data_IF_190242403239
#
_entry.id   IF_190242403239
#
_cell.length_a   1.000
_cell.length_b   1.000
_cell.length_c   1.000
_cell.angle_alpha   90.00
_cell.angle_beta   90.00
_cell.angle_gamma   90.00
#
_symmetry.space_group_name_H-M   'P 1'
#
loop_
_entity.id
_entity.type
_entity.pdbx_description
1 polymer ?
#
# COMPACT_ATOMS: atom_id res chain seq x y z
N UNK A 1 8.35 5.64 15.46
CA UNK A 1 7.68 4.52 14.71
C UNK A 1 6.81 5.28 13.77
N UNK A 2 7.80 5.62 12.34
CA UNK A 2 7.48 6.87 12.15
C UNK A 2 6.10 6.56 10.69
N UNK A 3 5.35 7.05 11.06
CA UNK A 3 3.93 6.89 10.36
C UNK A 3 3.68 7.91 9.23
N UNK A 4 3.36 7.28 7.89
CA UNK A 4 3.03 7.84 6.74
C UNK A 4 1.37 8.10 6.52
N UNK A 5 1.28 9.14 6.57
CA UNK A 5 -0.35 9.21 5.60
C UNK A 5 -0.50 10.22 4.46
N UNK A 6 -0.86 9.73 3.78
CA UNK A 6 -1.29 9.94 2.36
C UNK A 6 -2.83 10.44 2.48
N UNK A 7 -3.06 11.85 1.37
CA UNK A 7 -4.24 11.64 1.06
C UNK A 7 -4.32 11.52 -0.38
N UNK A 8 -5.80 10.10 -0.58
CA UNK A 8 -5.45 9.41 -2.15
C UNK A 8 -6.20 10.19 -3.23
N UNK A 9 -6.07 10.04 -4.61
CA UNK A 9 -6.96 10.50 -5.40
C UNK A 9 -6.92 9.45 -6.09
N UNK A 10 -8.50 9.02 -6.17
CA UNK A 10 -8.73 7.37 -6.98
C UNK A 10 -9.47 7.24 -8.09
N UNK A 11 -8.97 7.13 -9.25
CA UNK A 11 -9.90 7.18 -10.80
C UNK A 11 -10.24 5.56 -11.34
N UNK A 12 -11.29 4.85 -11.35
CA UNK A 12 -11.65 4.21 -12.17
C UNK A 12 -11.46 3.67 -13.81
N UNK A 13 -11.47 3.03 -14.59
CA UNK A 13 -11.70 3.12 -15.91
C UNK A 13 -12.42 3.50 -16.34
N UNK A 14 -13.83 3.57 -15.74
CA UNK A 14 -15.24 4.15 -16.16
C UNK A 14 -15.28 5.87 -15.64
N UNK A 15 -14.59 6.33 -15.13
CA UNK A 15 -14.81 7.79 -14.72
C UNK A 15 -14.60 8.21 -13.46
N UNK A 16 -15.53 7.38 -12.90
CA UNK A 16 -15.77 7.26 -11.49
C UNK A 16 -14.21 7.94 -10.41
N UNK A 17 -14.09 9.29 -9.64
CA UNK A 17 -13.35 9.73 -8.99
C UNK A 17 -13.43 9.83 -7.72
N UNK A 18 -13.27 8.92 -6.60
CA UNK A 18 -12.98 9.08 -5.02
C UNK A 18 -11.94 9.35 -4.42
N UNK A 19 -12.14 10.12 -3.17
CA UNK A 19 -10.94 10.46 -2.57
C UNK A 19 -11.08 9.41 -1.34
N UNK A 20 -9.71 9.28 -0.94
CA UNK A 20 -9.37 8.61 0.14
C UNK A 20 -8.11 9.15 1.22
N UNK A 21 -7.76 7.96 2.21
CA UNK A 21 -6.80 8.58 3.01
C UNK A 21 -6.21 6.78 3.26
N UNK A 22 -4.63 6.63 3.06
CA UNK A 22 -3.66 5.71 3.74
C UNK A 22 -2.88 5.89 4.06
N UNK A 23 -3.16 5.12 5.71
CA UNK A 23 -2.21 5.96 6.84
C UNK A 23 -1.61 4.10 7.19
N UNK A 24 0.09 3.91 7.28
CA UNK A 24 0.28 3.13 7.24
C UNK A 24 2.32 3.43 7.96
N UNK A 25 3.07 2.45 8.76
CA UNK A 25 4.01 2.17 9.26
C UNK A 25 4.50 1.33 8.20
N UNK A 26 5.66 1.22 8.57
CA UNK A 26 6.84 -0.02 8.17
C UNK A 26 7.65 -0.67 9.45
N UNK A 27 7.69 -2.03 9.63
CA UNK A 27 8.81 -2.27 10.57
C UNK A 27 10.17 -2.89 9.90
N UNK A 28 11.06 -1.64 10.28
CA UNK A 28 12.15 -2.07 9.92
C UNK A 28 13.16 -2.63 10.97
N UNK A 29 12.88 -3.27 11.64
CA UNK A 29 13.17 -4.36 13.56
C UNK A 29 13.00 -5.63 12.60
N UNK A 30 12.05 -6.30 12.39
CA UNK A 30 11.76 -7.34 11.41
C UNK A 30 11.91 -7.83 9.84
N UNK A 31 13.55 -7.79 9.30
CA UNK A 31 13.21 -7.94 8.12
C UNK A 31 12.70 -9.32 8.03
N UNK A 32 12.56 -9.35 6.77
CA UNK A 32 11.97 -10.65 6.36
C UNK A 32 12.76 -11.10 5.31
N UNK A 33 13.29 -12.41 5.65
CA UNK A 33 14.62 -13.16 5.16
C UNK A 33 13.88 -13.56 3.57
N UNK A 34 14.31 -13.02 2.53
CA UNK A 34 13.74 -13.59 1.39
C UNK A 34 15.08 -14.84 0.63
N UNK A 35 15.62 -14.76 1.71
CA UNK A 35 17.07 -15.61 1.40
C UNK A 35 17.14 -17.09 1.69
N UNK A 36 15.70 -18.06 2.86
CA UNK A 36 15.90 -19.42 3.15
C UNK A 36 15.86 -19.98 1.60
N UNK A 37 15.76 -19.69 0.63
CA UNK A 37 15.27 -20.58 -0.97
C UNK A 37 16.48 -20.38 -2.16
N UNK A 38 17.25 -19.25 -1.94
CA UNK A 38 17.77 -18.61 -2.70
C UNK A 38 18.74 -19.34 -3.03
N UNK A 39 19.46 -20.21 -3.46
CA UNK A 39 20.56 -20.92 -3.09
C UNK A 39 21.35 -20.90 -4.80
N UNK A 40 20.33 -20.51 -5.94
CA UNK A 40 20.76 -20.93 -7.10
C UNK A 40 20.44 -19.80 -7.80
N UNK A 41 21.39 -19.16 -8.54
CA UNK A 41 21.00 -18.21 -9.75
C UNK A 41 20.55 -16.62 -10.10
N UNK A 42 21.75 -16.29 -10.76
CA UNK A 42 21.21 -15.02 -11.77
C UNK A 42 21.47 -13.24 -10.94
N UNK A 43 22.81 -12.73 -10.40
CA UNK A 43 22.89 -11.24 -10.61
C UNK A 43 21.38 -10.53 -9.81
N UNK A 44 21.20 -11.15 -8.46
CA UNK A 44 19.94 -10.53 -7.83
C UNK A 44 20.20 -9.47 -7.00
N UNK A 45 19.70 -8.13 -7.83
CA UNK A 45 19.56 -6.97 -6.53
C UNK A 45 18.73 -7.53 -5.24
N UNK A 46 19.75 -7.43 -4.78
CA UNK A 46 19.72 -7.64 -3.56
C UNK A 46 17.79 -6.86 -1.91
N UNK A 47 16.73 -7.68 -2.78
CA UNK A 47 15.61 -6.63 -2.31
C UNK A 47 15.23 -7.52 -0.66
N UNK A 48 15.49 -5.90 0.60
CA UNK A 48 14.92 -6.45 1.83
C UNK A 48 13.41 -6.07 1.86
N UNK A 49 13.05 -6.99 2.32
CA UNK A 49 11.29 -7.24 2.65
C UNK A 49 10.83 -6.95 4.31
N UNK A 50 10.11 -5.71 4.19
CA UNK A 50 10.04 -5.13 5.88
C UNK A 50 8.36 -5.52 5.72
N UNK A 51 7.84 -6.17 6.84
CA UNK A 51 6.51 -6.12 7.08
C UNK A 51 6.07 -4.33 7.24
N UNK A 52 4.88 -4.46 6.96
CA UNK A 52 4.15 -3.21 7.16
C UNK A 52 2.30 -3.73 7.75
N UNK A 53 1.83 -2.79 7.91
CA UNK A 53 0.54 -2.69 8.75
C UNK A 53 0.27 -1.07 8.73
N UNK A 54 -1.28 -0.85 8.30
CA UNK A 54 -1.96 0.56 8.49
C UNK A 54 -3.57 0.63 8.32
N UNK A 55 -3.96 1.26 7.35
CA UNK A 55 -5.24 1.31 7.61
C UNK A 55 -5.77 1.84 5.76
N UNK A 56 -6.48 2.13 5.02
CA UNK A 56 -7.26 2.82 4.55
C UNK A 56 -8.93 3.34 4.62
N UNK A 57 -9.18 4.72 4.36
CA UNK A 57 -10.56 4.84 4.29
C UNK A 57 -10.93 5.94 2.92
N UNK A 58 -11.35 5.48 2.12
CA UNK A 58 -12.55 5.82 1.03
C UNK A 58 -14.04 5.71 1.47
N UNK A 59 -14.56 6.78 1.70
CA UNK A 59 -16.01 6.98 2.07
C UNK A 59 -16.77 6.03 1.47
N UNK A 60 -16.63 6.26 0.19
CA UNK A 60 -17.33 5.73 -1.27
C UNK A 60 -17.48 3.81 -1.14
N UNK A 61 -16.33 3.70 -0.95
CA UNK A 61 -15.54 2.70 -1.08
C UNK A 61 -16.01 1.44 0.23
N UNK A 62 -15.16 1.99 1.23
CA UNK A 62 -15.22 0.91 2.84
C UNK A 62 -15.96 1.70 3.83
N UNK A 63 -16.58 2.75 3.70
CA UNK A 63 -17.84 3.21 4.30
C UNK A 63 -16.67 4.07 5.34
N UNK A 64 -17.65 5.15 6.17
CA UNK A 64 -16.38 5.61 7.18
C UNK A 64 -15.67 5.34 8.15
N UNK A 65 -15.79 3.97 8.32
CA UNK A 65 -14.53 3.46 9.01
C UNK A 65 -13.23 3.26 8.56
N UNK A 66 -12.38 3.44 8.92
CA UNK A 66 -10.92 2.54 8.66
C UNK A 66 -11.18 0.99 8.66
N UNK A 67 -10.38 0.60 7.21
CA UNK A 67 -10.30 -0.65 6.77
C UNK A 67 -8.60 -0.92 7.30
N UNK A 68 -8.22 -1.96 8.10
CA UNK A 68 -7.09 -2.45 8.51
C UNK A 68 -6.59 -3.20 7.59
N UNK A 69 -5.94 -3.07 7.40
CA UNK A 69 -4.45 -3.14 6.17
C UNK A 69 -3.00 -4.21 6.72
N UNK A 70 -2.63 -5.12 6.28
CA UNK A 70 -1.70 -5.58 6.31
C UNK A 70 -0.80 -6.15 4.95
N UNK A 71 0.88 -6.22 4.96
CA UNK A 71 1.43 -6.20 4.12
C UNK A 71 3.11 -6.00 4.24
N UNK A 72 3.84 -5.67 3.02
CA UNK A 72 4.95 -5.74 3.40
C UNK A 72 5.46 -4.76 2.30
N UNK A 73 6.25 -3.82 2.71
CA UNK A 73 7.76 -2.72 1.37
C UNK A 73 8.71 -3.64 1.17
N UNK A 74 9.00 -3.48 0.01
CA UNK A 74 10.32 -3.66 -0.76
C UNK A 74 11.57 -2.98 -0.80
N UNK A 75 12.58 -3.09 -0.30
CA UNK A 75 13.19 -2.18 -0.94
C UNK A 75 15.01 -2.81 -1.08
N UNK A 76 15.59 -2.22 -2.44
CA UNK A 76 17.03 -2.53 -2.91
C UNK A 76 17.97 -1.98 -2.23
N UNK A 77 18.22 -0.88 -1.91
CA UNK A 77 18.64 -0.04 -0.89
C UNK A 77 18.32 1.17 0.06
N UNK A 78 19.28 1.24 1.18
CA UNK A 78 19.00 2.53 2.06
C UNK A 78 18.13 3.77 0.97
N UNK A 79 16.59 3.94 1.53
CA UNK A 79 16.49 5.06 0.61
C UNK A 79 14.17 4.65 0.68
N UNK A 80 14.22 4.77 -0.25
CA UNK A 80 12.51 4.70 -0.38
C UNK A 80 11.96 3.29 -0.93
N UNK A 81 10.71 2.69 -0.74
CA UNK A 81 10.61 1.74 -0.87
C UNK A 81 10.33 1.50 -2.55
N UNK A 82 10.80 0.21 -3.26
CA UNK A 82 10.59 0.08 -4.61
C UNK A 82 9.14 0.10 -4.40
N UNK A 83 8.31 -0.66 -4.01
CA UNK A 83 7.00 -1.13 -3.86
C UNK A 83 6.64 -1.48 -2.24
N UNK A 84 5.16 -1.17 -2.46
CA UNK A 84 4.64 -1.12 -1.25
C UNK A 84 3.10 -2.03 -1.75
N UNK A 85 2.99 -3.46 -0.76
CA UNK A 85 1.75 -3.97 -1.00
C UNK A 85 0.98 -4.30 -0.04
N UNK A 86 0.07 -4.06 0.43
CA UNK A 86 -1.16 -4.27 1.32
C UNK A 86 -2.66 -4.67 0.76
N UNK A 87 -2.90 -5.49 1.81
CA UNK A 87 -4.37 -6.18 1.57
C UNK A 87 -5.21 -5.92 2.69
N UNK A 88 -6.45 -5.97 2.98
CA UNK A 88 -7.43 -6.05 3.51
C UNK A 88 -7.25 -7.34 4.90
N UNK A 89 -7.16 -7.12 5.89
CA UNK A 89 -7.74 -7.64 6.78
C UNK A 89 -9.04 -8.03 7.50
N UNK A 90 -10.11 -7.24 6.80
CA UNK A 90 -11.30 -6.83 7.13
C UNK A 90 -12.02 -8.02 5.43
N UNK A 91 -12.85 -9.12 6.08
CA UNK A 91 -13.34 -10.38 4.99
C UNK A 91 -13.98 -9.28 3.92
N UNK A 92 -15.00 -8.76 4.85
CA UNK A 92 -16.21 -8.26 4.29
C UNK A 92 -15.87 -7.17 3.42
N UNK A 93 -14.87 -6.53 3.30
CA UNK A 93 -14.19 -5.26 2.70
C UNK A 93 -12.73 -5.51 2.28
N UNK A 94 -12.72 -6.51 1.15
CA UNK A 94 -11.59 -7.17 0.40
C UNK A 94 -10.78 -5.79 -0.62
N UNK A 95 -9.49 -5.59 0.09
CA UNK A 95 -8.96 -4.51 -0.97
C UNK A 95 -7.79 -5.02 -1.14
N UNK A 96 -7.07 -4.57 -1.83
CA UNK A 96 -5.46 -5.20 -2.11
C UNK A 96 -5.14 -3.58 -2.53
N UNK A 97 -3.96 -2.57 -2.02
CA UNK A 97 -3.25 -1.91 -2.37
C UNK A 97 -1.92 -1.80 -2.93
N UNK A 98 -1.88 -1.70 -3.65
CA UNK A 98 -0.09 -1.77 -4.73
C UNK A 98 0.45 -0.27 -4.71
N UNK A 99 1.46 -0.46 -4.50
CA UNK A 99 2.30 1.59 -4.70
C UNK A 99 3.34 1.32 -5.22
N UNK A 100 4.01 2.95 -5.85
CA UNK A 100 5.38 2.82 -5.57
C UNK A 100 5.62 4.35 -4.98
N UNK A 101 6.84 4.91 -4.59
CA UNK A 101 6.62 6.34 -4.67
C UNK A 101 7.16 6.99 -5.43
N UNK A 102 6.70 8.13 -5.66
CA UNK A 102 7.28 9.03 -7.00
C UNK A 102 7.81 10.36 -6.44
N UNK A 103 8.87 10.14 -5.51
CA UNK A 103 9.24 11.15 -4.52
C UNK A 103 9.28 11.26 -3.32
N UNK A 104 9.56 12.00 -2.55
CA UNK A 104 8.93 12.17 -1.04
C UNK A 104 8.16 12.11 -0.66
N UNK A 105 6.86 12.85 -1.17
CA UNK A 105 5.95 13.00 -0.95
C UNK A 105 4.50 12.95 -1.29
N UNK A 106 5.15 11.94 -2.42
CA UNK A 106 3.78 11.23 -3.41
C UNK A 106 3.95 9.96 -3.94
N UNK A 107 2.77 9.66 -3.81
CA UNK A 107 3.03 8.00 -4.35
C UNK A 107 1.58 7.69 -5.18
N UNK A 108 2.10 6.69 -6.10
CA UNK A 108 1.02 6.50 -7.41
C UNK A 108 1.00 4.64 -7.09
N UNK A 109 -0.09 4.65 -7.20
CA UNK A 109 -0.30 2.81 -7.40
C UNK A 109 -1.49 2.58 -8.20
N UNK A 110 -2.17 1.18 -7.88
CA UNK A 110 -3.85 0.15 -7.67
C UNK A 110 -4.18 -0.12 -6.57
N UNK A 111 -5.30 0.38 -6.71
CA UNK A 111 -6.31 -0.28 -5.51
C UNK A 111 -7.19 -1.42 -6.26
N UNK A 112 -7.62 -1.83 -5.96
CA UNK A 112 -8.40 -3.17 -5.99
C UNK A 112 -9.77 -3.62 -4.92
N UNK A 113 -10.39 -3.08 -5.23
CA UNK A 113 -11.79 -3.53 -4.19
C UNK A 113 -12.70 -4.66 -4.90
N UNK A 114 -12.51 -5.64 -4.11
CA UNK A 114 -13.78 -6.73 -4.16
C UNK A 114 -15.26 -6.59 -3.41
N UNK A 115 -16.16 -6.51 -4.05
CA UNK A 115 -17.27 -6.06 -3.59
C UNK A 115 -17.85 -7.13 -3.57
N UNK A 116 -18.89 -7.51 -2.60
CA UNK A 116 -19.86 -8.78 -1.78
C UNK A 116 -20.38 -9.44 -3.24
N UNK A 117 -20.61 -8.93 -4.43
CA UNK A 117 -21.35 -10.04 -5.16
C UNK A 117 -20.21 -10.58 -5.91
N UNK A 118 -18.40 -10.65 -5.48
CA UNK A 118 -17.61 -11.15 -6.79
C UNK A 118 -17.23 -10.42 -7.51
N UNK A 119 -17.53 -8.86 -7.87
CA UNK A 119 -17.48 -8.28 -8.99
C UNK A 119 -16.13 -7.48 -8.31
N UNK A 120 -14.84 -7.48 -9.34
CA UNK A 120 -13.57 -6.18 -9.19
C UNK A 120 -13.73 -5.04 -9.40
N UNK A 121 -13.71 -4.06 -8.71
CA UNK A 121 -13.30 -2.62 -9.34
C UNK A 121 -12.14 -2.13 -9.14
N UNK A 122 -11.04 -1.74 -9.90
CA UNK A 122 -10.04 -1.40 -10.32
C UNK A 122 -10.06 -0.06 -9.99
N UNK A 123 -9.05 0.37 -9.64
CA UNK A 123 -8.69 2.07 -9.27
C UNK A 123 -7.15 2.38 -9.87
N UNK A 124 -6.90 3.28 -10.67
CA UNK A 124 -5.21 3.97 -10.26
C UNK A 124 -5.68 5.22 -9.29
N UNK A 125 -4.45 5.19 -8.62
CA UNK A 125 -4.62 6.61 -7.45
C UNK A 125 -3.00 7.44 -7.82
N UNK A 126 -3.18 8.65 -7.07
CA UNK A 126 -1.75 9.03 -6.98
C UNK A 126 -2.39 9.63 -5.37
N UNK A 127 -1.65 9.55 -4.44
CA UNK A 127 -1.18 9.61 -2.68
C UNK A 127 -0.71 11.01 -2.85
N UNK A 128 -0.64 11.89 -1.94
CA UNK A 128 -0.06 12.95 -1.71
C UNK A 128 0.00 12.85 0.27
N UNK A 129 1.26 13.12 0.48
CA UNK A 129 1.95 12.52 2.19
C UNK A 129 1.06 13.92 2.90
N UNK A 130 0.56 14.32 3.53
CA UNK A 130 -0.24 14.87 5.10
C UNK A 130 0.99 14.79 6.11
N UNK A 131 1.60 16.69 5.97
CA UNK A 131 2.59 16.74 7.27
C UNK A 131 1.88 16.42 8.69
N UNK A 132 2.26 15.82 9.70
CA UNK A 132 1.91 16.15 10.50
C UNK A 132 2.47 17.48 11.55
N UNK A 133 1.16 18.31 11.72
CA UNK A 133 1.76 19.03 12.74
C UNK A 133 2.59 19.03 13.61
N UNK A 134 3.90 19.63 13.90
CA UNK A 134 4.89 19.37 14.91
C UNK A 134 4.53 19.33 16.57
#
# INVERSE_FOLDING_TARGET
MDENIYSLLLKSATGLTLLGTLRYSIDFTTALDASADRQQQAATIGGVVYPARGSITIPFLTGMQPVPLSGFAIYVQMGQPLLNWFYSEDAARGLTVQFNPIGFERIAGGLLSQLPNSNVVEYAFLGRRIALPA
#
